data_IF_326242246449
#
_entry.id   IF_326242246449
#
_cell.length_a   1.000
_cell.length_b   1.000
_cell.length_c   1.000
_cell.angle_alpha   90.00
_cell.angle_beta   90.00
_cell.angle_gamma   90.00
#
_symmetry.space_group_name_H-M   'P 1'
#
loop_
_entity.id
_entity.type
_entity.pdbx_description
1 polymer ?
#
# COMPACT_ATOMS: atom_id res chain seq x y z
N UNK A 1 19.47 5.75 -13.00
CA UNK A 1 17.97 5.40 -12.80
C UNK A 1 17.21 5.52 -11.57
N UNK A 2 17.05 6.99 -11.24
CA UNK A 2 17.11 7.39 -9.55
C UNK A 2 15.43 6.89 -9.62
N UNK A 3 15.20 5.82 -8.42
CA UNK A 3 13.85 5.42 -8.18
C UNK A 3 13.66 6.86 -6.91
N UNK A 4 12.89 7.04 -7.26
CA UNK A 4 12.26 8.19 -6.31
C UNK A 4 11.61 7.57 -4.89
N UNK A 5 12.65 7.27 -4.21
CA UNK A 5 11.88 6.35 -2.96
C UNK A 5 10.90 7.30 -2.15
N UNK A 6 9.79 7.38 -1.84
CA UNK A 6 9.22 8.45 -1.06
C UNK A 6 9.63 8.00 0.52
N UNK A 7 9.32 8.45 1.46
CA UNK A 7 9.80 8.35 2.41
C UNK A 7 8.93 8.17 3.35
N UNK A 8 9.01 7.19 4.62
CA UNK A 8 7.97 6.94 4.95
C UNK A 8 6.79 7.65 5.56
N UNK A 9 6.94 8.85 5.85
CA UNK A 9 6.54 10.08 6.34
C UNK A 9 5.50 9.95 5.07
N UNK A 10 6.18 11.00 4.03
CA UNK A 10 5.10 11.11 2.92
C UNK A 10 4.33 9.49 2.49
N UNK A 11 4.81 8.49 2.48
CA UNK A 11 3.79 7.36 2.33
C UNK A 11 2.65 7.42 3.65
N UNK A 12 2.66 7.64 4.91
CA UNK A 12 1.55 7.47 5.45
C UNK A 12 0.69 8.68 5.25
N UNK A 13 1.09 9.76 4.80
CA UNK A 13 -0.08 11.29 4.93
C UNK A 13 -0.20 10.41 3.76
N UNK A 14 0.34 10.47 2.25
CA UNK A 14 -0.75 9.51 1.03
C UNK A 14 -1.59 8.53 1.68
N UNK A 15 -1.50 7.37 2.20
CA UNK A 15 -2.18 6.36 2.84
C UNK A 15 -3.21 6.95 3.66
N UNK A 16 -2.95 8.27 4.13
CA UNK A 16 -3.73 9.00 5.35
C UNK A 16 -5.28 9.77 3.88
N UNK A 17 -4.56 10.09 2.86
CA UNK A 17 -5.46 10.90 2.14
C UNK A 17 -6.73 9.86 1.53
N UNK A 18 -6.00 8.81 1.22
CA UNK A 18 -6.45 7.93 0.20
C UNK A 18 -8.01 7.30 1.27
N UNK A 19 -7.22 7.02 2.22
CA UNK A 19 -8.09 6.29 3.65
C UNK A 19 -9.40 7.53 4.06
N UNK A 20 -9.70 8.52 3.77
CA UNK A 20 -10.96 9.38 3.43
C UNK A 20 -12.05 8.94 2.82
N UNK A 21 -11.27 8.63 1.44
CA UNK A 21 -12.78 8.20 0.67
C UNK A 21 -12.62 6.91 0.59
N UNK A 22 -11.43 5.46 0.79
CA UNK A 22 -11.57 4.46 0.67
C UNK A 22 -12.35 3.39 1.42
N UNK A 23 -13.63 2.40 1.35
CA UNK A 23 -13.76 1.92 2.65
C UNK A 23 -13.11 0.74 2.80
N UNK A 24 -12.14 -0.30 1.69
CA UNK A 24 -11.04 -1.11 2.68
C UNK A 24 -10.11 -0.34 3.20
N UNK A 25 -9.46 -1.42 3.29
CA UNK A 25 -7.50 -1.26 3.84
C UNK A 25 -6.68 -0.45 2.81
N UNK A 26 -6.13 -0.23 3.64
CA UNK A 26 -4.44 0.64 3.33
C UNK A 26 -3.64 1.00 3.54
N UNK A 27 -2.48 -0.06 3.58
CA UNK A 27 -1.09 -0.58 4.38
C UNK A 27 -0.18 0.34 3.58
N UNK A 28 0.53 0.86 4.52
CA UNK A 28 1.84 0.85 4.20
C UNK A 28 3.20 0.42 4.62
N UNK A 29 4.61 0.69 4.16
CA UNK A 29 5.93 -0.27 5.07
C UNK A 29 5.70 0.11 6.54
N UNK A 30 5.71 -0.64 7.67
CA UNK A 30 5.74 -0.96 8.74
C UNK A 30 4.86 -1.05 9.60
N UNK A 31 3.65 -1.25 9.34
CA UNK A 31 2.50 -1.88 9.57
C UNK A 31 2.21 -2.89 9.70
N UNK A 32 1.46 -3.26 10.38
CA UNK A 32 0.65 -4.84 10.68
C UNK A 32 0.29 -5.04 9.33
N UNK A 33 0.50 -6.90 9.11
CA UNK A 33 -0.21 -7.29 7.87
C UNK A 33 0.35 -6.42 6.45
N UNK A 34 1.26 -5.46 6.02
CA UNK A 34 1.74 -5.10 5.13
C UNK A 34 2.94 -6.13 4.13
N UNK A 35 3.89 -6.69 5.61
CA UNK A 35 4.42 -8.05 4.90
C UNK A 35 3.90 -9.19 4.19
N UNK A 36 2.50 -9.38 4.82
CA UNK A 36 1.53 -10.43 4.20
C UNK A 36 0.85 -10.22 3.16
N UNK A 37 0.39 -8.82 2.99
CA UNK A 37 -0.36 -8.41 2.32
C UNK A 37 0.48 -8.10 0.61
N UNK A 38 2.09 -7.88 0.62
CA UNK A 38 2.48 -7.54 -0.40
C UNK A 38 3.41 -9.10 -0.73
N UNK A 39 2.78 -10.15 -0.10
CA UNK A 39 3.53 -11.63 -0.45
C UNK A 39 2.78 -12.29 -1.35
N UNK A 40 3.64 -12.58 -2.70
CA UNK A 40 2.72 -13.24 -3.67
C UNK A 40 3.09 -14.75 -3.68
N UNK A 41 1.97 -15.39 -4.72
CA UNK A 41 2.27 -17.12 -4.25
C UNK A 41 3.83 -17.45 -5.09
N UNK A 42 4.39 -16.28 -5.95
CA UNK A 42 5.54 -16.26 -6.33
C UNK A 42 7.11 -15.54 -5.16
N UNK A 43 7.33 -16.41 -4.49
CA UNK A 43 8.68 -15.78 -3.59
C UNK A 43 9.54 -15.40 -4.10
N UNK A 44 10.31 -15.80 -5.50
CA UNK A 44 11.26 -14.77 -6.12
C UNK A 44 10.67 -13.60 -6.39
N UNK A 45 9.80 -12.80 -6.52
CA UNK A 45 8.98 -11.79 -6.40
C UNK A 45 9.10 -10.99 -4.79
N UNK A 46 10.26 -10.16 -4.70
CA UNK A 46 10.42 -9.19 -3.50
C UNK A 46 10.07 -8.36 -3.80
N UNK A 47 8.74 -7.61 -4.44
CA UNK A 47 8.40 -5.98 -4.29
C UNK A 47 7.64 -5.47 -2.88
N UNK A 48 8.29 -4.61 -2.79
CA UNK A 48 7.93 -3.33 -1.73
C UNK A 48 6.92 -2.13 -2.37
N UNK A 49 5.56 -2.61 -2.68
CA UNK A 49 5.18 -1.29 -2.58
C UNK A 49 5.03 0.11 -1.91
N UNK A 50 5.22 1.31 -2.21
CA UNK A 50 4.35 2.05 -1.32
C UNK A 50 3.78 1.98 -0.29
N UNK A 51 2.37 1.94 -1.15
CA UNK A 51 0.99 1.48 -0.69
C UNK A 51 0.42 0.55 -1.40
N UNK A 52 -0.51 -0.43 -0.58
CA UNK A 52 -1.62 -1.12 -0.50
C UNK A 52 -2.95 -1.22 -0.36
N UNK A 53 -3.64 -1.13 -1.23
CA UNK A 53 -5.06 -0.44 -1.05
C UNK A 53 -5.74 -1.98 -1.66
N UNK A 54 -6.74 -2.72 -0.39
CA UNK A 54 -7.41 -3.66 -0.11
C UNK A 54 -8.78 -3.38 -0.54
N UNK A 55 -9.32 -3.32 -2.05
CA UNK A 55 -10.54 -2.70 -2.65
C UNK A 55 -11.73 -3.70 -1.16
N UNK A 56 -12.96 -3.15 -1.15
CA UNK A 56 -13.56 -4.09 -0.48
C UNK A 56 -14.90 -3.70 -1.35
N UNK A 57 -15.09 -2.63 -2.18
CA UNK A 57 -16.42 -2.32 -3.02
C UNK A 57 -15.70 -1.40 -4.17
N UNK A 58 -17.12 -1.47 -5.21
CA UNK A 58 -16.84 -0.75 -6.67
C UNK A 58 -16.22 0.12 -6.34
N UNK A 59 -16.97 1.30 -5.86
CA UNK A 59 -15.71 2.80 -5.47
C UNK A 59 -14.71 3.07 -5.23
N UNK A 60 -14.05 1.73 -4.20
CA UNK A 60 -12.41 1.71 -3.97
C UNK A 60 -11.33 1.53 -5.52
N UNK A 61 -12.35 1.40 -6.17
CA UNK A 61 -11.26 0.39 -7.78
C UNK A 61 -11.68 2.19 -9.05
N UNK A 62 -12.01 2.81 -8.43
CA UNK A 62 -12.29 3.74 -9.81
C UNK A 62 -11.56 5.35 -9.73
#
# INVERSE_FOLDING_TARGET
MSETVIDQKSASALAGELRRSFSGEVLVGGQPGYNDARTIWNAMVDKKPTVIAGCVTTDDVV
#
